data_IF_931130014846
#
_entry.id   IF_931130014846
#
_cell.length_a   1.000
_cell.length_b   1.000
_cell.length_c   1.000
_cell.angle_alpha   90.00
_cell.angle_beta   90.00
_cell.angle_gamma   90.00
#
_symmetry.space_group_name_H-M   'P 1'
#
loop_
_entity.id
_entity.type
_entity.pdbx_description
1 polymer ?
#
# COMPACT_ATOMS: atom_id res chain seq x y z
N UNK A 1 -5.81 -14.72 14.03
CA UNK A 1 -6.89 -15.14 13.67
C UNK A 1 -6.89 -16.64 12.44
N UNK A 2 -6.45 -15.62 11.27
CA UNK A 2 -6.91 -16.22 9.59
C UNK A 2 -6.09 -17.94 9.96
N UNK A 3 -5.08 -17.99 10.40
CA UNK A 3 -4.53 -19.53 10.70
C UNK A 3 -5.76 -20.56 11.36
N UNK A 4 -6.45 -20.06 12.03
CA UNK A 4 -7.10 -20.91 13.08
C UNK A 4 -8.33 -20.86 11.83
N UNK A 5 -9.14 -19.91 11.76
CA UNK A 5 -10.62 -20.03 11.12
C UNK A 5 -10.54 -20.56 9.84
N UNK A 6 -9.65 -20.62 8.77
CA UNK A 6 -9.62 -20.58 7.28
C UNK A 6 -8.13 -21.54 6.78
N UNK A 7 -8.97 -22.60 6.82
CA UNK A 7 -7.97 -23.47 6.08
C UNK A 7 -7.22 -23.38 4.79
N UNK A 8 -5.78 -23.76 5.04
CA UNK A 8 -5.21 -23.11 4.04
C UNK A 8 -4.93 -23.06 2.38
N UNK A 9 -5.88 -24.26 2.11
CA UNK A 9 -6.35 -24.40 0.82
C UNK A 9 -7.58 -23.40 0.41
N UNK A 10 -8.74 -23.00 1.18
CA UNK A 10 -9.76 -22.10 1.22
C UNK A 10 -9.19 -20.78 0.92
N UNK A 11 -7.54 -20.35 1.06
CA UNK A 11 -7.23 -19.23 1.04
C UNK A 11 -6.88 -18.30 -0.02
N UNK A 12 -6.84 -19.65 -1.35
CA UNK A 12 -6.72 -19.16 -2.53
C UNK A 12 -8.15 -18.41 -3.18
N UNK A 13 -9.35 -18.30 -2.47
CA UNK A 13 -10.25 -17.44 -2.49
C UNK A 13 -10.28 -16.29 -1.76
N UNK A 14 -10.84 -15.45 -2.45
CA UNK A 14 -10.71 -13.86 -1.83
C UNK A 14 -12.09 -14.30 -0.80
N UNK A 15 -11.27 -14.20 0.32
CA UNK A 15 -11.73 -14.18 1.87
C UNK A 15 -11.67 -12.82 2.56
N UNK A 16 -12.58 -12.71 3.82
CA UNK A 16 -12.27 -11.95 4.84
C UNK A 16 -12.62 -12.42 5.72
N UNK A 17 -11.63 -12.22 7.11
CA UNK A 17 -11.18 -12.43 8.33
C UNK A 17 -11.99 -10.82 8.98
N UNK A 18 -12.81 -11.35 10.30
CA UNK A 18 -12.97 -9.92 10.80
C UNK A 18 -13.13 -10.48 12.07
N UNK A 19 -11.83 -9.82 12.63
CA UNK A 19 -12.12 -10.05 14.56
C UNK A 19 -12.50 -9.10 15.12
N UNK A 20 -13.88 -9.37 15.77
CA UNK A 20 -14.35 -8.29 16.70
C UNK A 20 -14.26 -8.22 18.03
N UNK A 21 -13.23 -6.68 18.63
CA UNK A 21 -12.86 -7.06 20.03
C UNK A 21 -13.76 -6.38 20.20
N UNK A 22 -13.28 -5.73 21.34
CA UNK A 22 -13.87 -4.84 22.96
C UNK A 22 -13.67 -3.53 21.88
N UNK A 23 -12.81 -2.70 21.78
CA UNK A 23 -12.61 -1.67 21.18
C UNK A 23 -12.09 -1.51 19.77
N UNK A 24 -11.61 -2.76 18.77
CA UNK A 24 -11.21 -2.45 17.91
C UNK A 24 -12.30 -3.41 17.07
N UNK A 25 -12.06 -3.31 15.64
CA UNK A 25 -12.62 -4.62 14.50
C UNK A 25 -11.10 -4.51 13.44
N UNK A 26 -10.59 -5.89 13.97
CA UNK A 26 -9.51 -6.13 13.07
C UNK A 26 -9.90 -6.77 11.77
N UNK A 27 -9.01 -6.12 10.58
CA UNK A 27 -9.56 -7.06 9.48
C UNK A 27 -9.00 -7.50 8.83
N UNK A 28 -8.55 -8.36 7.92
CA UNK A 28 -7.57 -9.24 7.27
C UNK A 28 -8.29 -9.63 6.10
N UNK A 29 -7.84 -9.78 4.54
CA UNK A 29 -7.69 -10.02 3.35
C UNK A 29 -7.20 -10.54 3.00
N UNK A 30 -7.66 -12.27 2.22
CA UNK A 30 -6.74 -13.41 2.03
C UNK A 30 -7.16 -13.15 0.13
N UNK A 31 -6.34 -13.43 -0.30
CA UNK A 31 -6.59 -14.02 -2.28
C UNK A 31 -5.39 -14.50 -2.84
N UNK A 32 -5.39 -15.71 -3.32
CA UNK A 32 -4.71 -16.30 -4.15
C UNK A 32 -3.45 -17.02 -3.00
N UNK A 33 -3.73 -17.50 -2.15
CA UNK A 33 -3.16 -18.41 -0.69
C UNK A 33 -2.36 -17.33 0.28
N UNK A 34 -2.36 -15.85 0.44
CA UNK A 34 -1.97 -14.82 0.91
C UNK A 34 -2.42 -14.42 1.19
N UNK A 35 -1.94 -13.45 2.60
CA UNK A 35 -2.84 -12.42 3.26
C UNK A 35 -2.65 -11.09 2.05
N UNK A 36 -3.64 -10.34 1.54
CA UNK A 36 -3.47 -9.48 0.49
C UNK A 36 -3.96 -7.69 0.96
N UNK A 37 -4.19 -7.80 2.83
CA UNK A 37 -4.44 -6.64 2.92
C UNK A 37 -5.22 -6.79 4.48
N UNK A 38 -4.69 -5.56 5.52
CA UNK A 38 -5.03 -5.51 6.62
C UNK A 38 -5.65 -4.09 6.46
N UNK A 39 -6.67 -3.94 7.34
CA UNK A 39 -7.38 -2.89 7.52
C UNK A 39 -7.89 -2.98 9.45
N UNK A 40 -8.17 -1.82 9.86
CA UNK A 40 -8.78 -1.65 11.41
C UNK A 40 -10.28 -0.43 11.22
N UNK A 41 -11.06 -1.01 12.12
CA UNK A 41 -12.02 -0.33 12.39
C UNK A 41 -12.11 0.31 13.71
N UNK A 42 -12.18 1.62 14.47
CA UNK A 42 -12.19 1.98 15.50
C UNK A 42 -13.74 1.66 16.50
N UNK A 43 -14.95 1.00 15.36
CA UNK A 43 -16.15 0.47 16.35
C UNK A 43 -15.78 -0.75 16.18
N UNK A 44 -16.53 -1.14 17.45
CA UNK A 44 -16.38 -2.52 18.28
C UNK A 44 -17.49 -3.03 19.27
N UNK A 45 -17.10 -4.08 20.19
CA UNK A 45 -17.96 -4.96 20.99
C UNK A 45 -18.74 -2.97 22.08
N UNK A 46 -17.97 -2.67 22.29
CA UNK A 46 -17.67 -1.21 23.73
C UNK A 46 -18.97 -0.29 23.05
N UNK A 47 -18.62 0.17 21.70
CA UNK A 47 -20.20 1.23 21.38
C UNK A 47 -21.46 0.80 21.61
N UNK A 48 -21.95 -1.18 21.47
CA UNK A 48 -22.84 -1.83 21.37
C UNK A 48 -22.78 -1.61 23.65
N UNK A 49 -21.92 -2.19 24.30
CA UNK A 49 -22.23 -1.81 25.47
C UNK A 49 -22.45 -0.22 26.13
N UNK A 50 -21.79 0.14 25.47
CA UNK A 50 -22.17 2.29 25.65
C UNK A 50 -23.59 2.32 25.37
N UNK A 51 -24.02 1.76 24.97
CA UNK A 51 -25.68 2.20 24.30
C UNK A 51 -26.62 1.56 25.55
N UNK A 52 -25.76 0.01 25.43
CA UNK A 52 -26.95 -0.65 26.99
C UNK A 52 -26.66 0.22 27.83
N UNK A 53 -25.59 0.87 28.58
CA UNK A 53 -25.14 1.89 29.24
C UNK A 53 -26.37 3.14 29.75
N UNK A 54 -26.62 3.58 28.21
CA UNK A 54 -27.16 4.87 28.30
C UNK A 54 -28.98 4.08 28.37
N UNK A 55 -29.08 3.39 27.90
CA UNK A 55 -30.59 3.08 27.87
C UNK A 55 -31.13 2.01 29.15
N UNK A 56 -30.46 1.61 29.60
CA UNK A 56 -30.56 0.88 30.84
C UNK A 56 -29.99 1.79 32.38
N UNK A 57 -29.26 2.80 32.28
CA UNK A 57 -28.21 3.58 33.51
C UNK A 57 -27.90 2.48 34.32
N UNK A 58 -26.97 1.80 33.48
CA UNK A 58 -26.02 0.69 34.36
C UNK A 58 -24.56 0.94 33.95
N UNK A 59 -23.76 0.32 34.67
CA UNK A 59 -22.60 0.01 34.83
C UNK A 59 -21.57 -0.43 33.53
N UNK A 60 -20.52 -0.27 33.40
CA UNK A 60 -20.12 -0.97 32.06
C UNK A 60 -20.04 -2.67 32.15
N UNK A 61 -19.88 -3.19 33.77
CA UNK A 61 -19.80 -4.51 33.55
C UNK A 61 -21.41 -5.01 33.85
N UNK A 62 -22.57 -4.33 34.65
CA UNK A 62 -23.94 -5.00 34.02
C UNK A 62 -24.46 -4.58 32.67
N UNK A 63 -23.67 -3.47 32.09
CA UNK A 63 -24.00 -3.84 30.65
C UNK A 63 -23.64 -4.60 29.32
N UNK A 64 -22.16 -5.11 30.11
CA UNK A 64 -21.67 -6.61 29.45
C UNK A 64 -22.31 -7.99 29.85
N UNK A 65 -22.47 -7.94 30.86
CA UNK A 65 -23.89 -9.08 31.78
C UNK A 65 -24.64 -9.11 30.42
N UNK A 66 -25.82 -7.86 30.60
CA UNK A 66 -26.80 -7.88 29.78
C UNK A 66 -26.70 -8.17 28.79
N UNK A 67 -25.57 -7.50 27.57
CA UNK A 67 -25.06 -7.76 26.53
C UNK A 67 -24.84 -9.34 25.80
N UNK A 68 -24.06 -10.13 26.92
CA UNK A 68 -23.90 -11.65 26.89
C UNK A 68 -25.29 -12.72 26.77
N UNK A 69 -26.32 -12.27 27.89
CA UNK A 69 -27.57 -12.85 27.55
C UNK A 69 -28.13 -12.61 26.16
N UNK A 70 -28.05 -11.62 25.50
CA UNK A 70 -29.02 -11.43 24.33
C UNK A 70 -28.12 -12.64 23.51
N UNK A 71 -29.14 -13.48 23.06
CA UNK A 71 -29.38 -14.79 22.40
C UNK A 71 -28.84 -16.09 23.23
N UNK A 72 -28.73 -16.15 23.84
CA UNK A 72 -28.59 -17.16 25.13
C UNK A 72 -30.17 -17.50 25.99
N UNK A 73 -30.59 -16.70 26.09
CA UNK A 73 -31.83 -17.24 26.63
C UNK A 73 -33.31 -16.53 26.24
N UNK A 74 -34.48 -17.25 25.95
CA UNK A 74 -35.45 -16.14 26.20
C UNK A 74 -36.23 -15.55 26.90
N UNK A 75 -35.02 -15.39 28.35
CA UNK A 75 -36.05 -15.22 29.57
C UNK A 75 -35.39 -13.36 29.73
N UNK A 76 -36.02 -13.04 30.31
CA UNK A 76 -35.70 -11.33 30.71
C UNK A 76 -34.60 -11.16 31.82
N UNK A 77 -33.60 -10.74 31.23
CA UNK A 77 -32.60 -9.92 31.57
C UNK A 77 -32.69 -9.51 33.27
N UNK A 78 -32.32 -10.19 34.85
CA UNK A 78 -32.45 -8.95 35.83
C UNK A 78 -31.65 -8.01 36.13
N UNK A 79 -30.97 -6.89 36.42
CA UNK A 79 -30.09 -6.21 36.19
C UNK A 79 -30.75 -5.08 37.50
N UNK A 80 -29.71 -3.93 38.24
CA UNK A 80 -29.66 -3.66 39.20
C UNK A 80 -29.13 -1.82 38.27
N UNK A 81 -29.83 -1.02 38.30
CA UNK A 81 -29.46 0.38 37.75
C UNK A 81 -28.48 1.04 38.43
N UNK A 82 -27.70 2.07 38.30
CA UNK A 82 -26.85 3.34 38.73
C UNK A 82 -27.60 3.62 40.25
N UNK A 83 -29.33 3.73 40.05
CA UNK A 83 -30.17 4.30 41.32
C UNK A 83 -30.33 3.29 42.18
N UNK A 84 -30.05 2.44 42.36
CA UNK A 84 -30.16 1.06 42.98
C UNK A 84 -31.25 0.05 42.68
N UNK A 85 -32.12 0.33 41.66
CA UNK A 85 -33.20 -0.01 41.44
C UNK A 85 -33.09 -1.18 40.92
N UNK A 86 -33.68 -2.38 41.06
CA UNK A 86 -33.85 -3.71 40.43
C UNK A 86 -35.09 -3.66 39.05
N UNK A 87 -34.99 -4.56 37.36
CA UNK A 87 -35.38 -3.93 36.52
C UNK A 87 -34.91 -5.69 35.71
N UNK A 88 -36.28 -5.66 35.35
CA UNK A 88 -36.27 -6.46 34.11
C UNK A 88 -36.31 -6.05 32.47
N UNK A 89 -35.18 -6.61 31.95
CA UNK A 89 -35.53 -6.35 30.44
C UNK A 89 -35.64 -7.69 29.51
N UNK A 90 -36.23 -7.74 28.83
CA UNK A 90 -36.34 -8.40 27.32
C UNK A 90 -35.34 -8.63 26.61
N UNK A 91 -34.58 -9.49 26.22
CA UNK A 91 -33.61 -9.78 24.91
C UNK A 91 -34.06 -9.05 23.85
N UNK A 92 -35.45 -8.76 23.54
CA UNK A 92 -35.78 -8.42 22.55
C UNK A 92 -35.71 -6.53 22.30
N UNK A 93 -36.37 -5.79 23.64
CA UNK A 93 -35.80 -4.04 24.10
C UNK A 93 -34.62 -4.21 23.82
N UNK A 94 -33.56 -4.86 24.35
CA UNK A 94 -32.27 -5.14 24.24
C UNK A 94 -31.79 -4.66 22.92
N UNK A 95 -31.72 -5.56 22.09
CA UNK A 95 -31.80 -5.89 20.33
C UNK A 95 -32.13 -4.47 19.89
N UNK A 96 -33.52 -3.62 20.19
CA UNK A 96 -34.14 -2.67 19.57
C UNK A 96 -33.30 -1.76 19.94
N UNK A 97 -32.73 -1.32 21.37
CA UNK A 97 -31.95 -0.63 21.91
C UNK A 97 -30.29 -0.06 21.18
N UNK A 98 -30.01 -1.39 20.74
CA UNK A 98 -28.58 -1.12 20.30
C UNK A 98 -28.59 -1.41 18.78
N UNK A 99 -29.70 -1.03 18.04
CA UNK A 99 -29.94 -1.24 16.46
C UNK A 99 -28.90 -0.19 15.59
N UNK A 100 -28.70 1.21 16.76
CA UNK A 100 -28.14 1.63 16.20
C UNK A 100 -26.59 1.68 15.56
N UNK A 101 -25.93 1.79 16.75
CA UNK A 101 -24.95 1.06 17.06
C UNK A 101 -24.40 -0.43 16.37
N UNK A 102 -25.14 -1.02 16.11
CA UNK A 102 -25.01 -2.34 15.19
C UNK A 102 -24.57 -2.19 13.88
N UNK A 103 -25.83 -0.91 13.41
CA UNK A 103 -25.82 -0.56 12.50
C UNK A 103 -24.28 0.31 11.72
N UNK A 104 -24.36 0.48 12.43
CA UNK A 104 -22.77 1.36 12.76
C UNK A 104 -21.49 0.68 12.77
N UNK A 105 -21.42 -0.51 13.53
CA UNK A 105 -20.59 -1.52 13.32
C UNK A 105 -20.37 -2.52 11.95
N UNK A 106 -21.57 -2.49 11.41
CA UNK A 106 -21.70 -3.48 10.38
C UNK A 106 -21.66 -2.37 8.99
N UNK A 107 -21.82 -1.30 9.64
CA UNK A 107 -21.17 -0.52 8.03
C UNK A 107 -19.86 -0.34 8.28
N UNK A 108 -18.91 0.16 9.33
CA UNK A 108 -17.91 0.07 9.20
C UNK A 108 -17.06 -0.73 9.00
N UNK A 109 -17.47 -1.88 9.34
CA UNK A 109 -16.48 -3.61 8.66
C UNK A 109 -16.51 -3.79 7.35
N UNK A 110 -17.88 -3.24 6.74
CA UNK A 110 -18.11 -2.86 5.44
C UNK A 110 -17.44 -2.21 4.30
N UNK A 111 -17.41 -1.33 5.10
CA UNK A 111 -16.73 -0.16 4.03
C UNK A 111 -15.31 0.08 4.35
N UNK A 112 -14.55 -1.00 5.75
CA UNK A 112 -13.05 -0.85 5.79
C UNK A 112 -12.66 -2.25 4.50
N UNK A 113 -13.72 -3.42 4.63
CA UNK A 113 -13.51 -4.45 3.75
C UNK A 113 -13.11 -4.04 1.98
N UNK A 114 -14.35 -3.30 1.75
CA UNK A 114 -14.62 -2.73 0.36
C UNK A 114 -13.31 -1.74 0.11
N UNK A 115 -12.55 -0.85 1.05
CA UNK A 115 -11.64 0.02 0.93
C UNK A 115 -10.05 -0.70 0.81
N UNK A 116 -10.10 -1.92 0.95
CA UNK A 116 -8.72 -2.79 1.00
C UNK A 116 -8.98 -3.86 -0.36
N UNK A 117 -10.17 -4.26 -0.37
CA UNK A 117 -10.56 -5.21 -1.11
C UNK A 117 -11.45 -4.92 -2.45
N UNK A 118 -11.81 -3.96 -3.01
CA UNK A 118 -12.42 -2.92 -3.87
C UNK A 118 -13.94 -3.51 -4.15
N UNK A 119 -13.99 -5.08 -3.41
CA UNK A 119 -14.97 -5.81 -3.95
C UNK A 119 -15.49 -5.95 -3.05
N UNK A 120 -16.95 -6.67 -2.52
CA UNK A 120 -17.15 -7.71 -1.69
C UNK A 120 -16.40 -8.94 -1.80
N UNK A 121 -15.89 -10.12 -0.96
CA UNK A 121 -15.10 -10.55 -1.02
C UNK A 121 -16.12 -12.05 -1.15
N UNK A 122 -15.64 -13.17 -1.16
CA UNK A 122 -16.62 -14.43 -1.73
C UNK A 122 -17.00 -15.26 -0.87
N UNK A 123 -16.36 -15.04 1.17
CA UNK A 123 -17.19 -14.86 2.38
C UNK A 123 -16.34 -14.23 3.05
N UNK A 124 -17.36 -14.12 4.07
CA UNK A 124 -16.84 -13.23 5.51
C UNK A 124 -16.75 -14.31 6.25
N UNK A 125 -15.48 -14.47 7.52
CA UNK A 125 -15.61 -14.84 8.81
C UNK A 125 -15.08 -14.30 9.87
N UNK A 126 -16.40 -13.80 10.72
CA UNK A 126 -16.39 -12.93 12.01
C UNK A 126 -16.17 -13.82 13.23
N UNK A 127 -15.01 -13.07 13.98
CA UNK A 127 -14.40 -13.77 15.08
C UNK A 127 -14.54 -12.65 15.96
N UNK A 128 -13.57 -13.58 16.98
CA UNK A 128 -13.79 -12.51 18.59
C UNK A 128 -14.81 -12.32 19.03
N UNK A 129 -15.18 -11.80 20.33
CA UNK A 129 -16.56 -11.82 21.10
C UNK A 129 -17.72 -10.75 20.56
N UNK A 130 -17.37 -9.91 19.85
CA UNK A 130 -18.45 -9.36 18.83
C UNK A 130 -18.87 -9.66 17.93
N UNK A 131 -18.57 -10.83 17.51
CA UNK A 131 -18.87 -12.41 16.34
C UNK A 131 -20.09 -13.16 16.85
N UNK A 132 -20.51 -12.63 18.53
CA UNK A 132 -21.60 -13.39 18.71
C UNK A 132 -22.95 -12.60 18.71
N UNK A 133 -22.87 -11.16 18.43
CA UNK A 133 -23.61 -9.80 18.45
C UNK A 133 -24.82 -10.60 17.69
N UNK A 134 -26.13 -10.80 18.21
CA UNK A 134 -27.53 -11.19 17.46
C UNK A 134 -27.45 -10.29 16.19
N UNK A 135 -28.22 -11.15 14.49
CA UNK A 135 -28.08 -9.57 14.13
C UNK A 135 -27.18 -9.12 13.20
N UNK A 136 -26.00 -9.21 13.71
CA UNK A 136 -24.78 -8.62 13.03
C UNK A 136 -24.23 -9.33 11.75
N UNK A 137 -24.49 -10.57 11.49
CA UNK A 137 -24.05 -11.22 10.49
C UNK A 137 -24.95 -10.70 9.27
N UNK A 138 -26.45 -10.71 9.40
CA UNK A 138 -27.21 -10.18 8.37
C UNK A 138 -27.21 -8.93 8.00
N UNK A 139 -26.83 -8.08 9.05
CA UNK A 139 -26.45 -6.93 8.40
C UNK A 139 -25.22 -6.75 7.52
N UNK A 140 -23.95 -7.39 8.17
CA UNK A 140 -22.77 -7.42 7.32
C UNK A 140 -23.27 -7.63 6.04
N UNK A 141 -23.91 -9.25 5.76
CA UNK A 141 -24.15 -9.41 4.34
C UNK A 141 -24.93 -8.59 4.00
N UNK A 142 -25.84 -7.95 4.00
CA UNK A 142 -26.60 -6.64 3.64
C UNK A 142 -26.24 -5.67 3.23
N UNK A 143 -25.00 -4.83 3.85
CA UNK A 143 -24.30 -3.99 3.57
C UNK A 143 -23.23 -4.59 2.40
N UNK A 144 -22.86 -5.61 2.68
CA UNK A 144 -21.84 -6.20 1.42
C UNK A 144 -22.42 -6.46 0.16
N UNK A 145 -23.74 -6.47 0.24
CA UNK A 145 -24.71 -7.16 -0.86
C UNK A 145 -24.55 -7.78 -1.32
N UNK A 146 -24.10 -9.22 -0.35
CA UNK A 146 -23.67 -10.90 0.02
C UNK A 146 -24.96 -11.55 0.82
N UNK A 147 -25.21 -12.90 -0.10
CA UNK A 147 -25.74 -14.06 0.55
C UNK A 147 -25.49 -14.14 2.43
N UNK A 148 -26.67 -14.02 3.03
CA UNK A 148 -25.80 -14.19 4.43
C UNK A 148 -25.40 -15.52 4.57
N UNK A 149 -25.30 -17.05 3.95
CA UNK A 149 -24.60 -17.82 3.84
C UNK A 149 -23.46 -17.73 3.56
N UNK A 150 -22.71 -16.72 3.23
CA UNK A 150 -21.38 -16.29 2.87
C UNK A 150 -20.61 -15.45 4.03
N UNK A 151 -21.54 -15.13 5.26
CA UNK A 151 -20.92 -14.61 6.51
C UNK A 151 -21.16 -15.96 7.44
N UNK A 152 -19.84 -16.62 7.94
CA UNK A 152 -19.76 -17.62 9.01
C UNK A 152 -19.42 -16.74 10.47
N UNK A 153 -19.59 -17.36 11.26
CA UNK A 153 -18.84 -17.07 12.30
C UNK A 153 -17.89 -18.12 12.63
N UNK A 154 -16.72 -17.54 13.18
CA UNK A 154 -15.51 -18.61 13.40
C UNK A 154 -15.80 -19.62 14.22
N UNK A 155 -15.32 -20.97 13.78
CA UNK A 155 -15.50 -21.55 15.42
C UNK A 155 -15.05 -23.30 14.18
N UNK A 156 -15.68 -23.05 13.54
CA UNK A 156 -15.77 -24.67 12.95
C UNK A 156 -14.58 -25.54 12.43
N UNK A 157 -14.13 -24.62 12.00
CA UNK A 157 -12.30 -24.93 11.58
C UNK A 157 -11.18 -25.13 12.46
N UNK A 158 -11.91 -24.97 13.51
CA UNK A 158 -10.44 -24.83 14.35
C UNK A 158 -10.02 -26.60 14.76
N UNK A 159 -11.16 -26.64 14.89
CA UNK A 159 -10.54 -28.38 15.42
C UNK A 159 -9.88 -28.92 14.44
N UNK A 160 -9.88 -28.66 13.22
CA UNK A 160 -8.92 -29.45 11.91
C UNK A 160 -6.95 -28.80 12.31
N UNK A 161 -7.03 -27.88 13.38
CA UNK A 161 -5.60 -28.08 13.64
C UNK A 161 -5.18 -27.84 15.21
N UNK A 162 -6.03 -27.59 15.93
CA UNK A 162 -6.05 -27.86 17.78
C UNK A 162 -6.79 -28.84 18.08
N UNK A 163 -6.41 -29.64 18.80
CA UNK A 163 -7.01 -30.48 19.82
C UNK A 163 -6.88 -29.80 21.64
N UNK A 164 -7.81 -29.99 21.92
CA UNK A 164 -8.09 -29.73 23.53
C UNK A 164 -8.37 -30.78 24.18
N UNK A 165 -8.75 -31.09 25.36
CA UNK A 165 -9.75 -32.13 26.15
C UNK A 165 -10.40 -31.28 27.71
N UNK A 166 -9.99 -29.93 28.01
CA UNK A 166 -10.38 -29.53 28.47
C UNK A 166 -11.36 -27.91 28.27
N UNK A 167 -11.35 -27.53 26.77
CA UNK A 167 -11.70 -26.31 26.68
C UNK A 167 -12.51 -26.54 24.84
N UNK A 168 -13.68 -25.91 25.09
CA UNK A 168 -14.47 -26.25 23.57
C UNK A 168 -13.81 -25.15 23.03
N UNK A 169 -12.84 -25.33 21.93
CA UNK A 169 -12.32 -25.18 20.83
C UNK A 169 -13.37 -23.98 19.47
N UNK A 170 -14.77 -23.99 19.73
CA UNK A 170 -15.41 -23.93 18.74
C UNK A 170 -15.92 -22.11 18.53
N UNK A 171 -15.14 -21.87 20.05
CA UNK A 171 -15.63 -20.38 19.82
C UNK A 171 -15.23 -19.43 20.09
N UNK A 172 -15.67 -18.46 19.15
CA UNK A 172 -14.91 -17.31 18.02
C UNK A 172 -14.11 -16.49 19.01
N UNK A 173 -13.91 -16.22 19.95
CA UNK A 173 -13.03 -15.47 20.31
C UNK A 173 -11.94 -16.29 21.00
N UNK A 174 -11.65 -17.45 21.02
CA UNK A 174 -10.16 -18.77 20.28
C UNK A 174 -9.44 -18.11 18.85
N UNK A 175 -9.81 -17.44 18.23
CA UNK A 175 -9.20 -17.46 16.77
C UNK A 175 -8.37 -16.70 17.17
N UNK A 176 -7.96 -15.46 17.67
CA UNK A 176 -6.74 -15.40 17.40
C UNK A 176 -5.73 -15.85 18.54
N UNK A 177 -5.79 -16.39 20.10
CA UNK A 177 -5.20 -17.24 20.60
C UNK A 177 -4.55 -18.96 19.82
N UNK A 178 -5.41 -18.88 19.16
CA UNK A 178 -5.69 -20.25 18.77
C UNK A 178 -4.51 -20.44 17.10
N UNK A 179 -4.39 -19.23 16.47
CA UNK A 179 -4.19 -18.59 15.42
C UNK A 179 -2.52 -18.43 16.22
N UNK A 180 -2.13 -17.56 16.89
CA UNK A 180 -0.66 -17.62 17.67
C UNK A 180 -0.47 -19.29 17.93
N UNK A 181 -1.27 -19.60 18.79
CA UNK A 181 -0.77 -21.36 18.80
C UNK A 181 -0.26 -22.09 18.39
N UNK A 182 -1.07 -22.18 16.70
CA UNK A 182 -0.95 -22.55 15.93
C UNK A 182 0.26 -22.20 15.04
N UNK A 183 0.21 -21.02 14.48
CA UNK A 183 1.60 -20.02 14.18
C UNK A 183 2.76 -20.62 14.61
N UNK A 184 3.34 -20.49 16.03
CA UNK A 184 3.77 -21.04 16.78
C UNK A 184 4.31 -22.62 16.70
N UNK A 185 3.73 -22.95 16.37
CA UNK A 185 3.35 -24.80 16.81
C UNK A 185 3.79 -24.80 15.08
N UNK A 186 3.17 -24.26 14.26
CA UNK A 186 4.25 -24.67 12.89
C UNK A 186 5.66 -23.77 12.34
N UNK A 187 6.27 -23.46 13.83
CA UNK A 187 7.47 -22.44 13.30
C UNK A 187 7.47 -21.20 12.58
N UNK A 188 5.79 -20.71 12.21
CA UNK A 188 6.42 -19.67 11.58
C UNK A 188 5.96 -18.34 12.71
N UNK A 189 6.76 -18.31 13.88
CA UNK A 189 6.66 -17.26 14.80
C UNK A 189 8.82 -17.69 15.09
N UNK A 190 8.79 -18.88 14.64
CA UNK A 190 10.17 -19.30 15.42
C UNK A 190 11.41 -19.13 14.00
N UNK A 191 10.47 -18.99 13.27
CA UNK A 191 11.91 -18.38 12.01
C UNK A 191 11.58 -16.77 12.16
N UNK A 192 12.05 -15.88 13.06
CA UNK A 192 12.74 -14.24 12.66
C UNK A 192 12.87 -14.05 11.06
N UNK A 193 12.02 -14.18 10.32
CA UNK A 193 12.08 -14.22 8.86
C UNK A 193 12.78 -12.46 8.80
N UNK A 194 13.31 -11.92 9.76
CA UNK A 194 13.69 -10.79 9.48
C UNK A 194 14.96 -10.43 8.56
N UNK A 195 13.86 -9.74 7.20
CA UNK A 195 14.86 -9.40 6.19
C UNK A 195 14.54 -8.07 6.04
N UNK A 196 16.12 -7.64 5.93
CA UNK A 196 15.98 -5.63 5.71
C UNK A 196 16.05 -5.68 4.33
N UNK A 197 15.18 -4.75 4.07
CA UNK A 197 14.90 -4.20 3.19
C UNK A 197 15.36 -2.20 3.18
N UNK A 198 16.55 -1.57 2.48
CA UNK A 198 16.91 -1.03 2.54
C UNK A 198 17.55 -0.70 3.66
N UNK A 199 17.54 -0.74 4.76
CA UNK A 199 17.94 -1.02 5.84
C UNK A 199 17.19 -0.64 7.04
N UNK A 200 15.73 -1.51 6.65
CA UNK A 200 14.56 -1.40 7.45
C UNK A 200 14.01 -2.36 7.42
N UNK A 201 13.17 -3.24 8.51
CA UNK A 201 12.68 -4.65 8.67
C UNK A 201 11.34 -4.84 7.29
N UNK A 202 11.54 -5.59 6.22
CA UNK A 202 10.73 -5.95 4.94
C UNK A 202 9.28 -6.96 5.81
N UNK A 203 8.33 -5.89 5.25
CA UNK A 203 6.95 -6.57 5.51
C UNK A 203 6.63 -7.82 5.13
N UNK A 204 6.35 -9.38 5.93
CA UNK A 204 6.24 -10.36 5.18
C UNK A 204 5.07 -11.17 5.77
N UNK A 205 4.28 -11.54 4.58
CA UNK A 205 3.01 -11.70 4.81
C UNK A 205 2.75 -13.27 4.35
N UNK A 206 4.06 -13.88 4.04
CA UNK A 206 4.01 -15.30 3.15
C UNK A 206 4.73 -16.18 4.12
N UNK A 207 4.43 -17.58 4.12
CA UNK A 207 4.99 -18.57 4.75
C UNK A 207 5.53 -19.27 3.64
N UNK A 208 6.58 -19.71 3.60
CA UNK A 208 7.36 -21.00 2.29
C UNK A 208 8.39 -20.01 1.28
N UNK A 209 9.20 -20.20 0.97
CA UNK A 209 10.43 -19.97 0.11
C UNK A 209 9.80 -18.37 -0.73
N UNK A 210 10.32 -17.53 -0.34
CA UNK A 210 10.02 -16.36 -0.88
C UNK A 210 10.88 -15.66 -1.97
N UNK A 211 10.52 -15.26 -3.03
CA UNK A 211 11.79 -14.70 -3.68
C UNK A 211 11.95 -13.18 -3.74
N UNK A 212 12.81 -12.57 -4.59
CA UNK A 212 13.30 -10.97 -4.16
C UNK A 212 12.20 -9.74 -4.89
N UNK A 213 11.45 -10.75 -5.81
CA UNK A 213 10.71 -10.23 -6.37
C UNK A 213 9.17 -10.05 -4.97
N UNK A 214 8.51 -11.56 -4.20
CA UNK A 214 8.22 -11.48 -3.62
C UNK A 214 7.72 -10.40 -2.86
N UNK A 215 9.31 -10.15 -1.97
CA UNK A 215 9.81 -9.19 -0.57
C UNK A 215 9.42 -7.89 -1.16
N UNK A 216 9.30 -7.62 -2.69
CA UNK A 216 9.30 -6.04 -3.40
C UNK A 216 7.99 -5.97 -3.01
N UNK A 217 6.96 -6.52 -3.85
CA UNK A 217 5.79 -6.38 -3.89
C UNK A 217 4.71 -6.43 -2.70
N UNK A 218 5.45 -7.30 -1.36
CA UNK A 218 4.62 -6.88 -0.57
C UNK A 218 5.10 -5.43 0.34
N UNK A 219 5.99 -4.81 -0.30
CA UNK A 219 6.80 -3.67 0.62
C UNK A 219 5.77 -2.48 -0.20
N UNK A 220 5.07 -3.05 -1.04
CA UNK A 220 4.17 -1.62 -2.04
C UNK A 220 5.26 -1.22 -3.63
N UNK A 221 6.16 -1.96 -3.27
CA UNK A 221 6.48 -2.03 -4.86
C UNK A 221 5.96 -2.97 -6.18
N UNK A 222 6.03 -1.89 -7.23
CA UNK A 222 5.16 -2.44 -8.08
C UNK A 222 6.46 -3.05 -9.52
N UNK A 223 5.72 -3.64 -10.58
CA UNK A 223 6.56 -4.46 -11.76
C UNK A 223 7.28 -3.20 -12.09
N UNK A 224 6.81 -1.91 -12.22
CA UNK A 224 7.18 -0.90 -13.08
C UNK A 224 8.63 -0.20 -12.64
N UNK A 225 8.30 -0.45 -11.04
CA UNK A 225 9.57 0.04 -10.20
C UNK A 225 10.88 -1.13 -10.22
N UNK A 226 10.54 -2.32 -10.52
CA UNK A 226 11.47 -3.05 -10.83
C UNK A 226 12.19 -3.57 -12.19
N UNK A 227 11.48 -3.30 -13.61
CA UNK A 227 11.67 -2.91 -14.55
C UNK A 227 12.15 -1.72 -15.50
N UNK A 228 10.99 -0.88 -14.69
CA UNK A 228 11.42 -0.18 -15.62
C UNK A 228 10.21 0.54 -16.99
N UNK A 229 9.97 1.36 -17.77
CA UNK A 229 9.88 1.34 -18.96
C UNK A 229 9.97 2.34 -20.07
N UNK A 230 10.89 1.78 -21.32
CA UNK A 230 11.32 2.76 -22.13
C UNK A 230 9.89 3.87 -22.83
N UNK A 231 10.23 5.07 -22.95
CA UNK A 231 9.85 5.84 -23.12
C UNK A 231 8.99 5.47 -24.30
N UNK A 232 7.96 6.19 -24.59
CA UNK A 232 7.44 6.21 -26.09
C UNK A 232 8.00 7.41 -26.92
N UNK A 233 7.82 6.49 -28.23
CA UNK A 233 8.98 6.76 -29.50
C UNK A 233 7.76 7.66 -29.81
N UNK A 234 8.19 9.50 -30.50
CA UNK A 234 7.38 10.21 -31.22
C UNK A 234 7.32 9.80 -32.90
N UNK A 235 6.55 9.23 -33.44
CA UNK A 235 6.18 9.17 -34.80
C UNK A 235 5.47 10.44 -35.81
N UNK A 236 6.14 10.63 -36.59
CA UNK A 236 6.16 11.82 -37.69
C UNK A 236 6.39 11.48 -38.99
N UNK A 237 5.43 12.61 -39.50
CA UNK A 237 5.77 12.05 -41.31
C UNK A 237 6.12 13.31 -41.85
N UNK A 238 7.57 13.35 -42.06
CA UNK A 238 8.54 14.82 -42.67
C UNK A 238 8.32 14.81 -44.03
N UNK A 239 7.85 15.60 -44.70
CA UNK A 239 7.64 15.20 -46.42
C UNK A 239 7.72 14.17 -47.17
N UNK A 240 6.73 13.72 -46.49
CA UNK A 240 6.15 12.24 -46.64
C UNK A 240 6.79 10.73 -46.48
N UNK A 241 7.98 11.36 -45.56
CA UNK A 241 8.67 10.12 -45.28
C UNK A 241 8.71 10.02 -43.49
N UNK A 242 8.49 9.00 -43.11
CA UNK A 242 8.63 8.37 -41.73
C UNK A 242 10.02 8.80 -41.04
N UNK A 243 9.35 9.27 -39.73
CA UNK A 243 10.78 9.90 -38.97
C UNK A 243 9.85 9.58 -37.57
N UNK A 244 10.65 8.93 -36.71
CA UNK A 244 11.08 8.10 -35.39
C UNK A 244 11.51 8.92 -34.61
N UNK A 245 11.68 9.48 -33.99
CA UNK A 245 12.39 10.02 -32.60
C UNK A 245 12.13 9.05 -31.48
N UNK A 246 13.12 8.44 -30.48
CA UNK A 246 12.83 7.23 -29.76
C UNK A 246 13.01 8.17 -28.74
N UNK A 247 12.03 7.68 -27.27
CA UNK A 247 12.07 7.78 -26.06
C UNK A 247 13.15 7.06 -25.83
N UNK A 248 13.32 7.81 -24.38
CA UNK A 248 14.55 7.07 -23.76
C UNK A 248 14.18 5.85 -23.23
N UNK A 249 15.94 5.27 -23.13
CA UNK A 249 15.69 4.08 -22.18
C UNK A 249 15.37 4.00 -20.50
N UNK A 250 14.14 2.85 -20.44
CA UNK A 250 14.49 3.03 -19.06
C UNK A 250 16.13 2.65 -18.75
N UNK A 251 16.24 2.93 -16.89
CA UNK A 251 17.33 2.85 -16.57
C UNK A 251 16.85 1.62 -15.36
N UNK A 252 17.55 0.03 -15.66
CA UNK A 252 17.08 -1.06 -15.00
C UNK A 252 17.05 -0.56 -13.51
N UNK A 253 16.45 -1.02 -12.54
CA UNK A 253 16.48 -1.23 -10.73
C UNK A 253 17.73 -2.23 -10.75
N UNK A 254 18.55 -1.42 -9.63
CA UNK A 254 19.78 -2.23 -8.65
C UNK A 254 19.22 -3.41 -7.46
N UNK A 255 19.27 -4.30 -7.86
CA UNK A 255 18.95 -5.69 -7.25
C UNK A 255 20.17 -5.93 -5.82
N UNK A 256 20.48 -6.24 -5.01
CA UNK A 256 21.26 -6.87 -4.48
C UNK A 256 20.69 -7.59 -2.92
N UNK A 257 21.08 -8.90 -2.77
CA UNK A 257 21.11 -9.12 -1.96
C UNK A 257 22.33 -9.78 -0.85
N UNK A 258 22.78 -9.26 0.16
CA UNK A 258 23.87 -9.01 0.92
C UNK A 258 24.91 -8.71 0.21
N UNK A 259 24.96 -7.67 -0.80
CA UNK A 259 25.91 -7.14 -1.36
C UNK A 259 25.91 -7.80 -2.44
N UNK A 260 25.60 -9.01 -3.01
CA UNK A 260 25.52 -8.93 -4.39
C UNK A 260 24.61 -8.95 -5.29
N UNK A 261 25.13 -9.17 -6.25
CA UNK A 261 23.87 -8.49 -7.88
C UNK A 261 22.47 -10.11 -7.47
N UNK A 262 21.66 -9.69 -7.62
CA UNK A 262 20.27 -10.76 -7.32
C UNK A 262 19.35 -10.68 -8.36
N UNK A 263 18.85 -11.61 -9.19
CA UNK A 263 17.45 -12.19 -10.25
C UNK A 263 15.99 -11.51 -9.34
N UNK A 264 15.13 -10.97 -9.67
CA UNK A 264 13.99 -11.01 -9.18
C UNK A 264 13.31 -12.40 -8.71
N UNK A 265 14.19 -13.64 -9.06
CA UNK A 265 13.53 -15.01 -8.95
C UNK A 265 14.39 -15.06 -7.94
N UNK A 266 15.55 -14.70 -7.42
CA UNK A 266 16.03 -15.35 -5.94
C UNK A 266 15.66 -15.61 -4.72
N UNK A 267 16.06 -16.71 -4.10
CA UNK A 267 15.44 -17.14 -3.09
C UNK A 267 16.02 -15.80 -1.91
N UNK A 268 15.48 -16.26 -0.96
CA UNK A 268 15.32 -14.62 0.32
C UNK A 268 15.37 -15.94 1.18
N UNK A 269 16.39 -15.83 2.06
CA UNK A 269 16.64 -16.32 3.53
C UNK A 269 16.67 -15.26 4.88
N UNK A 270 16.34 -15.79 5.90
CA UNK A 270 16.18 -14.84 7.48
C UNK A 270 17.76 -14.79 6.91
N UNK A 271 17.41 -13.14 7.58
CA UNK A 271 18.46 -12.64 7.60
C UNK A 271 19.20 -11.96 6.50
N UNK A 272 18.80 -11.86 5.58
CA UNK A 272 19.37 -11.20 4.06
C UNK A 272 19.05 -10.00 4.55
N UNK A 273 20.01 -9.19 3.96
CA UNK A 273 19.82 -7.94 3.46
C UNK A 273 19.92 -7.36 2.19
N UNK A 274 18.32 -6.66 1.65
CA UNK A 274 18.33 -6.62 0.50
C UNK A 274 18.45 -5.28 0.21
N UNK A 275 19.34 -5.01 -1.17
CA UNK A 275 19.24 -3.22 -1.94
C UNK A 275 18.67 -3.22 -2.79
N UNK A 276 17.45 -2.56 -2.98
CA UNK A 276 16.69 -2.27 -3.96
C UNK A 276 16.79 -0.69 -4.21
N UNK A 277 17.03 0.00 -5.42
CA UNK A 277 16.89 1.05 -6.15
C UNK A 277 15.71 1.00 -7.11
N UNK A 278 14.70 1.70 -7.20
CA UNK A 278 13.44 1.36 -8.53
C UNK A 278 14.43 1.80 -9.46
N UNK A 279 13.79 1.28 -10.47
CA UNK A 279 13.88 1.20 -12.08
C UNK A 279 13.51 2.91 -12.21
N UNK A 280 14.04 3.82 -13.55
CA UNK A 280 14.01 5.04 -13.49
C UNK A 280 12.84 4.72 -15.05
N UNK A 281 11.83 5.65 -14.77
CA UNK A 281 10.95 5.43 -16.34
C UNK A 281 12.18 6.39 -17.47
N UNK A 282 12.08 5.30 -19.20
CA UNK A 282 12.55 6.71 -19.87
C UNK A 282 11.96 7.77 -20.24
N UNK A 283 11.94 8.94 -20.43
CA UNK A 283 11.61 9.94 -20.43
C UNK A 283 10.49 9.74 -22.25
N UNK A 284 9.54 10.17 -22.39
CA UNK A 284 8.72 10.28 -23.91
C UNK A 284 9.60 10.97 -25.05
N UNK A 285 9.94 10.70 -26.27
CA UNK A 285 10.38 11.42 -27.54
C UNK A 285 9.01 12.74 -27.25
N UNK A 286 9.84 13.52 -27.19
CA UNK A 286 9.17 14.98 -27.73
C UNK A 286 10.08 16.13 -28.17
N UNK A 287 9.43 16.63 -29.62
CA UNK A 287 10.55 17.64 -30.23
C UNK A 287 9.52 18.68 -30.33
N UNK A 288 9.71 19.91 -30.71
CA UNK A 288 9.80 21.24 -31.37
C UNK A 288 9.99 21.30 -32.83
N UNK A 289 9.16 21.95 -33.76
CA UNK A 289 9.74 21.98 -35.55
C UNK A 289 10.85 22.63 -35.25
N UNK A 290 11.65 23.56 -34.42
CA UNK A 290 12.53 23.59 -34.47
C UNK A 290 14.09 22.94 -34.34
N UNK A 291 13.89 21.75 -33.57
CA UNK A 291 14.73 21.07 -32.64
C UNK A 291 14.42 19.45 -34.07
N UNK A 292 13.42 19.60 -34.71
CA UNK A 292 13.31 18.65 -35.78
C UNK A 292 14.01 18.79 -36.93
N UNK A 293 13.97 20.00 -37.67
CA UNK A 293 14.40 20.46 -38.68
C UNK A 293 15.74 21.53 -38.44
N UNK A 294 16.16 21.81 -37.37
CA UNK A 294 17.50 21.87 -37.11
C UNK A 294 17.42 24.01 -37.65
N UNK A 295 18.87 24.34 -36.64
CA UNK A 295 18.78 25.99 -36.90
C UNK A 295 18.93 26.70 -38.33
N UNK A 296 19.27 25.37 -39.21
CA UNK A 296 20.14 25.99 -40.46
C UNK A 296 18.67 25.98 -41.40
N UNK A 297 17.45 25.64 -40.64
CA UNK A 297 16.03 25.57 -41.32
C UNK A 297 15.17 27.34 -41.94
N UNK A 298 15.41 27.47 -43.01
CA UNK A 298 15.69 28.69 -43.23
C UNK A 298 13.42 28.46 -44.31
N UNK A 299 12.30 29.15 -43.88
CA UNK A 299 11.01 28.63 -45.05
C UNK A 299 9.79 28.78 -44.18
N UNK A 300 8.91 28.38 -44.90
CA UNK A 300 7.33 27.91 -44.27
C UNK A 300 7.22 26.36 -44.06
N UNK A 301 6.59 25.96 -42.42
CA UNK A 301 6.26 24.75 -41.91
C UNK A 301 4.75 24.88 -42.34
N UNK A 302 3.79 23.54 -42.50
CA UNK A 302 2.50 23.48 -42.12
C UNK A 302 2.80 22.06 -41.53
N UNK A 303 2.08 21.88 -40.04
CA UNK A 303 1.67 20.72 -39.33
C UNK A 303 0.23 20.04 -39.56
N UNK A 304 0.01 19.44 -40.25
CA UNK A 304 -1.15 18.69 -40.15
C UNK A 304 -2.30 19.39 -41.38
N UNK A 305 -1.44 20.36 -42.69
CA UNK A 305 -1.78 21.51 -43.34
C UNK A 305 -1.72 22.59 -42.99
N UNK A 306 -2.04 23.01 -41.62
CA UNK A 306 -2.16 24.71 -41.02
C UNK A 306 -0.28 24.90 -40.94
N UNK A 307 -0.87 26.42 -40.83
CA UNK A 307 1.02 26.77 -40.73
C UNK A 307 1.57 27.12 -39.57
N UNK A 308 2.55 26.53 -39.14
CA UNK A 308 2.71 26.73 -37.70
C UNK A 308 4.51 26.92 -37.46
N UNK A 309 4.55 27.81 -35.92
CA UNK A 309 5.88 28.58 -35.49
C UNK A 309 6.52 27.34 -35.72
N UNK A 310 7.89 27.58 -35.59
CA UNK A 310 9.46 26.26 -35.37
C UNK A 310 8.97 26.18 -33.32
N UNK A 311 8.20 27.07 -32.70
CA UNK A 311 8.41 26.61 -31.40
C UNK A 311 6.81 25.39 -31.42
N UNK A 312 6.25 25.42 -32.21
CA UNK A 312 5.31 24.19 -31.94
C UNK A 312 5.53 22.64 -31.82
N UNK A 313 5.42 22.45 -30.63
CA UNK A 313 5.19 20.96 -30.28
C UNK A 313 4.84 19.92 -31.26
N UNK A 314 5.55 19.03 -31.52
CA UNK A 314 5.13 18.17 -32.01
C UNK A 314 4.38 17.00 -31.47
N UNK A 315 3.16 16.19 -32.20
CA UNK A 315 2.34 15.14 -31.31
C UNK A 315 2.66 14.13 -32.32
N UNK A 316 2.10 12.81 -31.62
CA UNK A 316 2.05 11.57 -32.61
C UNK A 316 1.44 11.38 -33.79
N UNK A 317 1.96 11.52 -35.02
CA UNK A 317 1.14 10.94 -35.84
C UNK A 317 1.54 12.67 -36.62
N UNK A 318 1.60 13.81 -36.26
CA UNK A 318 1.90 14.44 -37.24
C UNK A 318 2.83 14.72 -38.66
N UNK A 319 1.77 15.12 -39.39
CA UNK A 319 2.53 15.57 -40.95
C UNK A 319 3.07 16.75 -41.08
N UNK A 320 4.32 16.81 -40.85
CA UNK A 320 4.82 17.99 -41.15
C UNK A 320 5.44 18.24 -42.34
N UNK A 321 4.86 19.68 -43.20
CA UNK A 321 5.78 19.79 -44.93
C UNK A 321 6.38 20.67 -44.66
N UNK A 322 7.55 20.90 -45.20
CA UNK A 322 8.56 22.55 -45.21
C UNK A 322 8.69 22.67 -46.61
N UNK A 323 8.45 23.85 -46.78
CA UNK A 323 8.63 24.75 -47.92
C UNK A 323 9.66 25.60 -47.61
N UNK A 324 10.95 25.05 -48.17
CA UNK A 324 12.09 25.75 -47.94
C UNK A 324 11.87 26.92 -48.90
N UNK A 325 12.60 28.05 -48.01
CA UNK A 325 12.91 29.62 -48.96
C UNK A 325 14.40 29.73 -48.85
N UNK A 326 15.17 30.43 -50.19
CA UNK A 326 16.49 30.40 -49.86
C UNK A 326 16.89 31.73 -48.78
N UNK A 327 17.43 31.86 -48.04
CA UNK A 327 17.75 32.73 -47.03
C UNK A 327 18.16 33.69 -47.84
N UNK A 328 17.67 34.77 -47.36
CA UNK A 328 18.47 36.59 -47.66
C UNK A 328 19.91 36.85 -47.74
N UNK A 329 20.65 37.15 -49.09
CA UNK A 329 22.22 36.96 -48.44
C UNK A 329 22.09 37.87 -47.44
N UNK A 330 23.63 37.36 -46.69
CA UNK A 330 23.89 38.04 -45.61
C UNK A 330 23.96 39.67 -45.39
N UNK A 331 23.57 40.21 -45.16
CA UNK A 331 23.74 41.88 -44.80
C UNK A 331 25.43 41.85 -44.69
N UNK A 332 25.81 42.04 -45.65
CA UNK A 332 27.55 42.92 -45.27
C UNK A 332 27.49 43.96 -44.06
N UNK A 333 28.12 43.39 -42.72
CA UNK A 333 28.46 44.19 -41.65
C UNK A 333 28.77 45.34 -42.22
N UNK A 334 28.41 46.77 -41.47
CA UNK A 334 29.04 47.88 -42.03
C UNK A 334 29.95 47.96 -41.15
N UNK A 335 31.53 47.60 -42.41
CA UNK A 335 32.76 48.21 -41.85
C UNK A 335 32.84 49.04 -41.07
N UNK A 336 33.55 48.21 -40.33
CA UNK A 336 34.02 49.37 -38.33
C UNK A 336 34.64 50.45 -38.36
N UNK A 337 34.82 51.78 -38.59
CA UNK A 337 35.65 52.72 -38.53
C UNK A 337 37.21 52.41 -37.44
N UNK A 338 38.27 52.22 -38.01
CA UNK A 338 39.85 52.02 -37.54
C UNK A 338 39.58 52.71 -36.38
N UNK A 339 39.18 52.22 -34.58
CA UNK A 339 39.76 53.05 -33.76
C UNK A 339 41.58 53.45 -33.34
N UNK A 340 41.84 54.21 -32.86
CA UNK A 340 42.95 54.51 -32.68
C UNK A 340 43.63 53.53 -31.37
N UNK A 341 45.21 53.40 -31.92
CA UNK A 341 46.10 52.27 -30.64
C UNK A 341 45.52 52.78 -29.22
N UNK A 342 45.47 52.48 -28.93
CA UNK A 342 45.63 52.11 -26.69
C UNK A 342 46.63 51.96 -26.49
N UNK A 343 47.07 52.18 -25.38
CA UNK A 343 47.79 51.67 -24.86
C UNK A 343 48.36 50.66 -24.43
N UNK A 344 49.40 49.88 -24.39
CA UNK A 344 50.30 48.74 -23.45
C UNK A 344 49.55 48.82 -21.78
N UNK A 345 48.77 48.03 -21.30
CA UNK A 345 48.74 48.04 -20.27
C UNK A 345 49.26 46.40 -19.89
N UNK A 346 49.91 46.44 -18.25
CA UNK A 346 51.09 45.18 -18.11
C UNK A 346 50.16 44.50 -17.22
N UNK A 347 50.67 43.02 -17.62
CA UNK A 347 50.19 41.80 -17.54
C UNK A 347 49.60 41.35 -16.17
N UNK A 348 48.81 40.81 -15.48
CA UNK A 348 48.49 40.74 -14.11
C UNK A 348 49.12 39.27 -13.65
N UNK A 349 49.54 39.61 -12.02
CA UNK A 349 50.46 38.20 -11.39
C UNK A 349 49.50 37.48 -11.41
N UNK A 350 50.43 36.48 -11.06
CA UNK A 350 50.00 34.76 -11.51
C UNK A 350 49.26 34.59 -9.61
N UNK A 351 48.10 34.00 -10.13
CA UNK A 351 47.07 33.75 -8.75
C UNK A 351 47.84 32.89 -7.62
N UNK A 352 47.44 33.38 -6.72
CA UNK A 352 48.36 32.39 -5.53
C UNK A 352 47.41 30.86 -5.33
N UNK A 353 48.26 29.79 -5.21
CA UNK A 353 47.58 28.64 -4.69
C UNK A 353 47.00 28.41 -3.86
N UNK A 354 45.81 27.78 -3.57
CA UNK A 354 45.20 27.66 -2.33
C UNK A 354 46.10 26.90 -1.03
N UNK A 355 46.08 27.50 0.18
CA UNK A 355 46.60 26.47 1.02
C UNK A 355 46.33 25.05 1.22
N UNK A 356 46.70 24.28 1.94
CA UNK A 356 46.47 22.75 2.23
C UNK A 356 45.21 22.79 3.67
N UNK A 357 44.68 22.24 3.49
CA UNK A 357 43.38 21.94 4.53
C UNK A 357 43.81 21.42 5.94
N UNK A 358 43.50 21.54 7.11
CA UNK A 358 44.11 21.16 8.50
C UNK A 358 43.63 19.64 8.31
N UNK A 359 44.77 19.32 9.26
CA UNK A 359 44.39 18.12 9.45
C UNK A 359 43.62 17.83 10.67
N UNK A 360 42.79 16.20 10.69
CA UNK A 360 42.03 16.49 11.72
C UNK A 360 42.47 16.43 13.05
N UNK A 361 41.88 16.77 14.00
CA UNK A 361 42.44 17.01 15.41
C UNK A 361 42.30 15.27 16.04
N UNK A 362 42.86 14.56 17.16
CA UNK A 362 42.70 13.48 18.07
C UNK A 362 41.42 13.46 18.75
N UNK A 363 40.76 12.66 18.91
CA UNK A 363 39.24 12.73 19.39
C UNK A 363 39.97 12.31 20.81
N UNK A 364 39.55 12.78 22.14
CA UNK A 364 39.54 12.88 23.62
C UNK A 364 38.89 10.91 23.69
N UNK A 365 40.25 9.98 24.98
CA UNK A 365 39.51 8.77 24.70
C UNK A 365 38.30 9.07 26.00
N UNK A 366 37.15 8.26 25.91
CA UNK A 366 36.04 8.15 27.14
C UNK A 366 36.55 7.60 28.22
N UNK A 367 36.70 7.58 29.45
CA UNK A 367 37.18 6.89 30.48
C UNK A 367 35.97 5.79 30.52
N UNK A 368 36.99 4.67 30.65
CA UNK A 368 36.24 3.13 31.07
C UNK A 368 35.03 3.45 32.85
N UNK A 369 34.10 2.28 32.69
CA UNK A 369 33.23 1.95 33.24
C UNK A 369 33.71 1.34 34.45
N UNK A 370 33.64 1.36 35.62
CA UNK A 370 34.40 -0.22 36.88
C UNK A 370 33.12 -1.06 36.72
N UNK A 371 33.87 -2.38 36.73
CA UNK A 371 32.93 -4.10 37.32
C UNK A 371 31.47 -3.46 37.23
#
# INVERSE_FOLDING_TARGET
AMNAAIPAELRLLNLAMVDIGAGTTDIALCRDGSVGGYTMATVAGDEITEAIMRSYLVDFKTAEEIKRCIGEADEPVRYRNILGLEERVAAADVVQAIQDPMDKLADAISKQILSVNSTAPSAVFLAGGGSKLAGLRERVAGKLEMDEKRVAIAGNNFALSVYSDNIELEKPEYATPLGIAISAGLGLLNDSYVVMLNGQSAKLFRNGVLTLRDILLMNGYSYADMVGRTGKNLNLTVDGKRVVLRGEPAVPAVLRVNDEEAPLTAVIHAGDHIRFIPASHGQCASSTLAELLGPDFYGQVLVNNIRAPMDTQLEQGDVVLTMRQTPPPAAEAPAEPAAPAAAVQPAPAPAAQPAPAPEPQPVPAQPDRPA
#
